data_IF_724215689066
#
_entry.id   IF_724215689066
#
_cell.length_a   1.000
_cell.length_b   1.000
_cell.length_c   1.000
_cell.angle_alpha   90.00
_cell.angle_beta   90.00
_cell.angle_gamma   90.00
#
_symmetry.space_group_name_H-M   'P 1'
#
loop_
_entity.id
_entity.type
_entity.pdbx_description
1 polymer ?
#
# COMPACT_ATOMS: atom_id res chain seq x y z
N UNK A 1 -8.57 27.07 13.44
CA UNK A 1 -7.48 26.58 14.48
C UNK A 1 -7.50 24.86 14.38
N UNK A 2 -7.14 24.10 13.20
CA UNK A 2 -7.24 22.63 13.53
C UNK A 2 -5.99 22.60 14.32
N UNK A 3 -6.43 21.94 15.28
CA UNK A 3 -5.36 21.33 16.22
C UNK A 3 -4.21 20.02 15.24
N UNK A 4 -3.16 20.02 14.74
CA UNK A 4 -2.30 19.01 14.80
C UNK A 4 -2.01 18.24 15.47
N UNK A 5 -3.12 17.05 15.49
CA UNK A 5 -2.74 15.71 16.72
C UNK A 5 -1.54 15.67 16.55
N UNK A 6 -0.23 15.83 17.38
CA UNK A 6 0.49 15.23 17.74
C UNK A 6 1.14 13.82 16.93
N UNK A 7 1.94 13.84 16.10
CA UNK A 7 2.49 12.66 15.58
C UNK A 7 3.48 11.86 16.61
N UNK A 8 2.33 11.80 17.62
CA UNK A 8 2.85 10.33 18.53
C UNK A 8 2.76 8.79 18.29
N UNK A 9 3.92 8.05 18.31
CA UNK A 9 3.22 6.41 17.60
C UNK A 9 2.30 6.24 18.61
N UNK A 10 1.48 5.43 17.91
CA UNK A 10 0.46 4.38 18.76
C UNK A 10 1.19 3.44 19.60
N UNK A 11 1.24 3.47 21.08
CA UNK A 11 1.91 2.24 21.94
C UNK A 11 1.41 1.68 22.67
N UNK A 12 0.64 0.44 22.85
CA UNK A 12 0.58 -0.50 23.31
C UNK A 12 1.04 -1.56 23.68
N UNK A 13 0.75 -1.49 25.64
CA UNK A 13 2.07 -2.15 26.07
C UNK A 13 1.04 -3.22 26.70
N UNK A 14 1.86 -4.66 26.71
CA UNK A 14 1.07 -6.09 27.09
C UNK A 14 2.69 -6.64 28.04
N UNK A 15 1.57 -7.77 28.08
CA UNK A 15 2.47 -8.39 29.00
C UNK A 15 3.69 -9.04 28.84
N UNK A 16 4.65 -8.90 30.02
CA UNK A 16 6.08 -9.79 29.63
C UNK A 16 7.35 -8.55 29.10
N UNK A 17 6.80 -7.90 28.97
CA UNK A 17 7.69 -6.16 28.50
C UNK A 17 7.30 -6.18 26.66
N UNK A 18 6.13 -7.09 26.70
CA UNK A 18 5.62 -6.45 24.84
C UNK A 18 5.20 -5.32 24.96
N UNK A 19 5.78 -4.53 23.73
CA UNK A 19 5.49 -3.04 23.36
C UNK A 19 4.82 -3.39 21.62
N UNK A 20 3.90 -2.93 21.60
CA UNK A 20 3.62 -2.92 19.89
C UNK A 20 3.72 -1.64 19.61
N UNK A 21 4.27 -1.13 18.90
CA UNK A 21 4.55 0.15 18.17
C UNK A 21 3.87 0.08 16.71
N UNK A 22 2.65 0.65 17.22
CA UNK A 22 1.39 0.54 15.95
C UNK A 22 1.13 1.37 15.15
N UNK A 23 0.60 1.59 14.17
CA UNK A 23 0.60 2.51 13.48
C UNK A 23 -0.60 3.24 13.34
N UNK A 24 -0.91 4.69 12.86
CA UNK A 24 -1.92 5.48 12.56
C UNK A 24 -3.17 4.43 11.72
N UNK A 25 -4.24 4.54 12.32
CA UNK A 25 -5.40 3.98 11.41
C UNK A 25 -6.26 5.03 10.35
N UNK A 26 -6.92 4.07 8.85
CA UNK A 26 -7.61 5.20 8.43
C UNK A 26 -9.05 5.93 9.25
N UNK A 27 -9.25 4.76 10.49
CA UNK A 27 -10.30 4.82 11.55
C UNK A 27 -10.09 6.03 12.52
N UNK A 28 -8.91 5.84 12.99
CA UNK A 28 -8.22 7.42 14.48
C UNK A 28 -8.64 8.64 13.51
N UNK A 29 -8.93 8.58 11.92
CA UNK A 29 -9.45 9.88 11.54
C UNK A 29 -10.55 10.22 11.10
N UNK A 30 -11.40 9.10 10.55
CA UNK A 30 -12.53 8.94 10.29
C UNK A 30 -13.36 7.88 10.97
N UNK A 31 -14.41 8.34 12.01
CA UNK A 31 -14.06 6.92 13.44
C UNK A 31 -15.53 6.38 12.82
N UNK A 32 -16.56 6.73 12.27
CA UNK A 32 -17.69 6.23 11.56
C UNK A 32 -17.06 5.64 10.34
N UNK A 33 -16.24 5.22 9.68
CA UNK A 33 -16.32 4.21 8.61
C UNK A 33 -16.62 3.23 7.92
N UNK A 34 -17.58 2.50 7.52
CA UNK A 34 -17.81 1.12 7.09
C UNK A 34 -17.07 0.20 6.68
N UNK A 35 -17.36 -1.01 6.76
CA UNK A 35 -16.46 -2.35 6.65
C UNK A 35 -17.42 -3.25 5.58
N UNK A 36 -16.36 -3.73 4.70
CA UNK A 36 -17.42 -4.60 3.97
C UNK A 36 -16.43 -6.06 4.01
N UNK A 37 -16.79 -6.78 3.74
CA UNK A 37 -16.34 -8.34 3.26
C UNK A 37 -15.13 -7.99 2.26
N UNK A 38 -14.06 -8.36 2.23
CA UNK A 38 -12.52 -7.99 1.39
C UNK A 38 -13.36 -9.37 0.38
N UNK A 39 -13.08 -8.73 -0.73
CA UNK A 39 -13.50 -9.82 -2.06
C UNK A 39 -12.74 -10.74 -2.28
N UNK A 40 -11.75 -10.87 -1.67
CA UNK A 40 -10.12 -11.89 -1.89
C UNK A 40 -10.90 -12.96 -1.31
N UNK A 41 -11.97 -13.20 -0.41
CA UNK A 41 -12.62 -14.18 0.09
C UNK A 41 -13.44 -15.04 -1.19
N UNK A 42 -13.73 -14.44 -2.02
CA UNK A 42 -14.38 -15.08 -3.13
C UNK A 42 -13.73 -15.49 -4.44
N UNK A 43 -12.27 -14.93 -4.39
CA UNK A 43 -11.77 -15.05 -5.56
C UNK A 43 -11.12 -16.79 -5.66
N UNK A 44 -11.39 -17.52 -6.60
CA UNK A 44 -11.25 -18.71 -6.55
C UNK A 44 -9.63 -19.20 -6.46
N UNK A 45 -8.37 -18.24 -6.74
CA UNK A 45 -7.29 -18.32 -6.47
C UNK A 45 -6.50 -18.12 -5.27
N UNK A 46 -7.83 -18.00 -3.81
CA UNK A 46 -6.98 -17.18 -3.04
C UNK A 46 -8.27 -18.37 -1.89
N UNK A 47 -9.31 -18.62 -2.28
CA UNK A 47 -10.48 -18.98 -1.36
C UNK A 47 -10.07 -20.44 -1.09
N UNK A 48 -9.16 -21.00 -1.76
CA UNK A 48 -8.73 -22.40 -1.35
C UNK A 48 -8.07 -22.64 -0.32
N UNK A 49 -7.53 -21.64 0.12
CA UNK A 49 -6.13 -21.56 1.26
C UNK A 49 -6.65 -20.96 2.75
N UNK A 50 -6.76 -21.63 3.45
CA UNK A 50 -8.03 -21.27 4.99
C UNK A 50 -7.22 -20.34 5.26
N UNK A 51 -5.75 -20.02 5.18
CA UNK A 51 -5.08 -19.27 6.38
C UNK A 51 -4.43 -18.04 5.05
N UNK A 52 -5.36 -17.42 4.32
CA UNK A 52 -4.71 -16.48 3.81
C UNK A 52 -4.64 -14.77 4.42
N UNK A 53 -5.90 -14.61 5.11
CA UNK A 53 -5.89 -13.45 5.77
C UNK A 53 -4.98 -13.32 7.18
N UNK A 54 -4.18 -12.26 7.78
CA UNK A 54 -3.72 -12.29 8.55
C UNK A 54 -4.72 -11.56 9.71
N UNK A 55 -4.31 -12.31 11.41
CA UNK A 55 -5.13 -11.67 12.10
C UNK A 55 -4.88 -10.24 12.41
N UNK A 56 -5.58 -9.05 12.90
CA UNK A 56 -5.66 -7.96 13.27
C UNK A 56 -4.77 -7.62 14.64
N UNK A 57 -4.30 -8.87 15.00
CA UNK A 57 -3.71 -8.92 16.38
C UNK A 57 -2.09 -9.64 16.16
N UNK A 58 -2.56 -10.33 14.98
CA UNK A 58 -0.34 -11.33 14.93
C UNK A 58 0.46 -9.66 14.53
N UNK A 59 1.61 -9.69 15.11
CA UNK A 59 2.40 -8.93 15.45
C UNK A 59 3.77 -9.62 15.00
N UNK A 60 4.55 -9.00 14.44
CA UNK A 60 6.30 -9.69 14.40
C UNK A 60 7.57 -8.53 15.55
N UNK A 61 8.38 -9.40 16.17
CA UNK A 61 8.97 -8.64 16.74
C UNK A 61 9.86 -8.01 16.06
N UNK A 62 10.24 -6.86 16.34
CA UNK A 62 11.60 -5.76 16.23
C UNK A 62 12.96 -7.12 16.14
N UNK A 63 12.87 -7.53 17.47
CA UNK A 63 14.07 -8.35 17.46
C UNK A 63 13.86 -9.87 17.55
N UNK A 64 14.08 -10.75 16.86
CA UNK A 64 13.69 -11.75 17.00
C UNK A 64 14.53 -12.81 18.07
N UNK A 65 15.81 -12.35 18.73
CA UNK A 65 16.88 -13.24 19.39
C UNK A 65 16.09 -12.46 20.98
N UNK A 66 15.73 -13.29 21.88
CA UNK A 66 15.34 -12.49 23.04
C UNK A 66 15.66 -13.94 24.29
N UNK A 67 15.68 -13.29 25.49
CA UNK A 67 16.14 -14.81 26.81
C UNK A 67 14.89 -14.95 26.98
N UNK A 68 15.10 -16.17 27.07
CA UNK A 68 13.59 -16.66 28.20
C UNK A 68 13.28 -16.13 28.88
N UNK A 69 13.92 -15.41 30.05
CA UNK A 69 13.56 -14.70 31.31
C UNK A 69 13.53 -12.60 31.01
N UNK A 70 13.90 -12.63 29.54
CA UNK A 70 14.02 -11.28 28.65
C UNK A 70 12.60 -10.34 28.75
N UNK A 71 12.58 -9.15 28.31
CA UNK A 71 11.63 -8.49 27.87
C UNK A 71 11.15 -9.29 26.90
N UNK A 72 9.76 -9.52 26.17
CA UNK A 72 9.19 -9.53 24.98
C UNK A 72 9.96 -8.55 23.64
N UNK A 73 9.52 -7.36 24.35
CA UNK A 73 10.80 -6.07 23.66
C UNK A 73 9.36 -5.40 22.45
N UNK A 74 9.64 -4.56 21.79
CA UNK A 74 8.96 -3.82 20.86
C UNK A 74 8.80 -4.99 19.80
N UNK A 75 7.43 -4.78 19.39
CA UNK A 75 6.59 -5.75 17.62
C UNK A 75 5.72 -4.71 17.10
N UNK A 76 5.79 -5.20 15.95
CA UNK A 76 5.23 -4.39 14.67
C UNK A 76 3.62 -5.03 14.30
N UNK A 77 2.58 -4.63 13.78
CA UNK A 77 1.74 -4.78 13.24
C UNK A 77 2.07 -5.95 11.80
N UNK A 78 1.97 -7.30 12.00
CA UNK A 78 2.22 -7.90 10.81
C UNK A 78 1.01 -7.71 9.45
N UNK A 79 1.69 -7.19 8.06
CA UNK A 79 1.57 -6.88 7.03
C UNK A 79 0.40 -7.96 6.27
N UNK A 80 -0.83 -7.69 5.71
CA UNK A 80 -0.93 -8.64 4.84
C UNK A 80 -2.90 -8.42 5.33
N UNK A 81 -3.46 -8.76 3.65
CA UNK A 81 -4.82 -9.02 3.73
C UNK A 81 -5.65 -9.15 5.41
N UNK A 82 -6.94 -8.13 5.19
CA UNK A 82 -7.57 -8.54 6.44
C UNK A 82 -9.07 -9.05 5.94
N UNK A 83 -9.76 -10.13 6.84
CA UNK A 83 -11.05 -10.48 5.85
C UNK A 83 -11.61 -8.95 5.49
N UNK A 84 -12.25 -7.96 6.52
CA UNK A 84 -12.87 -6.72 5.92
C UNK A 84 -11.77 -5.75 5.46
N UNK A 85 -12.48 -4.81 4.58
CA UNK A 85 -11.87 -3.37 4.08
C UNK A 85 -12.60 -2.46 3.97
N UNK A 86 -12.53 -1.08 4.39
CA UNK A 86 -12.75 -0.06 4.21
C UNK A 86 -14.00 0.28 2.76
N UNK A 87 -13.39 0.10 1.85
CA UNK A 87 -14.18 0.89 0.56
C UNK A 87 -14.65 -0.61 -0.32
N UNK A 88 -15.40 -0.10 -1.24
CA UNK A 88 -15.44 -1.32 -2.01
C UNK A 88 -15.24 -0.73 -3.79
N UNK A 89 -15.36 -1.75 -4.43
CA UNK A 89 -14.04 -1.64 -5.36
C UNK A 89 -14.39 -0.64 -6.52
N UNK A 90 -15.96 0.14 -6.65
CA UNK A 90 -16.43 0.75 -7.20
C UNK A 90 -16.08 2.11 -6.94
N UNK A 91 -16.31 2.16 -5.70
CA UNK A 91 -15.81 3.67 -5.45
C UNK A 91 -14.23 4.19 -4.74
N UNK A 92 -13.11 3.10 -5.01
CA UNK A 92 -11.95 2.89 -5.18
C UNK A 92 -11.62 3.56 -6.27
N UNK A 93 -10.56 4.95 -6.15
CA UNK A 93 -9.72 5.61 -7.22
C UNK A 93 -8.64 5.60 -6.71
N UNK A 94 -7.57 4.84 -7.13
CA UNK A 94 -6.63 4.46 -7.27
C UNK A 94 -5.45 5.34 -7.99
N UNK A 95 -4.78 6.16 -7.04
CA UNK A 95 -3.96 7.51 -7.98
C UNK A 95 -2.08 6.72 -7.43
N UNK A 96 -1.56 6.52 -8.34
CA UNK A 96 -0.19 5.89 -8.02
C UNK A 96 0.94 6.91 -9.10
N UNK A 97 1.46 7.64 -7.99
CA UNK A 97 3.30 8.28 -7.92
C UNK A 97 4.34 7.72 -7.56
N UNK A 98 5.20 7.89 -8.83
CA UNK A 98 6.42 7.38 -8.12
C UNK A 98 7.21 8.74 -7.85
N UNK A 99 8.58 8.62 -6.74
CA UNK A 99 9.01 10.07 -6.12
C UNK A 99 10.32 9.98 -6.62
N UNK A 100 11.58 10.62 -7.19
CA UNK A 100 12.45 10.41 -7.33
C UNK A 100 13.39 9.84 -8.00
N UNK A 101 14.69 9.30 -8.03
CA UNK A 101 15.21 8.60 -9.12
C UNK A 101 14.34 7.10 -9.25
N UNK A 102 15.61 6.88 -10.93
CA UNK A 102 14.93 5.94 -11.07
C UNK A 102 15.20 4.46 -10.55
N UNK A 103 14.99 3.64 -9.82
CA UNK A 103 15.33 2.55 -9.17
C UNK A 103 15.02 1.51 -9.62
N UNK A 104 15.85 0.34 -9.69
CA UNK A 104 15.43 -1.51 -10.60
C UNK A 104 14.65 -2.18 -9.58
N UNK A 105 13.85 -2.20 -10.47
CA UNK A 105 12.30 -3.16 -9.73
C UNK A 105 11.14 -2.17 -9.46
N UNK A 106 11.26 -1.09 -9.27
CA UNK A 106 9.59 -0.24 -10.16
C UNK A 106 9.00 -0.55 -10.39
N UNK A 107 9.31 -0.45 -11.46
CA UNK A 107 7.87 -0.81 -12.52
C UNK A 107 7.60 -2.60 -12.51
N UNK A 108 8.24 -3.14 -11.72
CA UNK A 108 7.76 -4.68 -11.36
C UNK A 108 6.87 -3.91 -10.13
N UNK A 109 7.24 -3.18 -9.32
CA UNK A 109 6.28 -2.76 -8.09
C UNK A 109 5.17 -1.90 -8.35
N UNK A 110 4.91 -1.24 -9.25
CA UNK A 110 4.05 -0.54 -9.66
C UNK A 110 2.85 -2.08 -10.69
N UNK A 111 3.26 -2.48 -11.46
CA UNK A 111 2.68 -3.40 -12.18
C UNK A 111 2.01 -4.92 -11.23
N UNK A 112 2.48 -4.89 -9.90
CA UNK A 112 1.84 -5.79 -8.59
C UNK A 112 0.96 -5.16 -8.12
N UNK A 113 1.32 -3.51 -7.48
CA UNK A 113 -0.12 -2.77 -7.16
C UNK A 113 -1.26 -3.08 -8.06
N UNK A 114 -0.97 -2.28 -9.14
CA UNK A 114 -1.65 -2.07 -10.13
C UNK A 114 -2.54 -3.32 -10.99
N UNK A 115 -1.89 -4.41 -10.62
CA UNK A 115 -2.45 -6.00 -11.11
C UNK A 115 -3.36 -6.33 -9.76
N UNK A 116 -2.86 -5.95 -8.79
CA UNK A 116 -3.62 -6.62 -7.23
C UNK A 116 -4.98 -5.83 -7.32
N UNK A 117 -5.25 -4.13 -7.46
CA UNK A 117 -5.91 -3.51 -7.51
C UNK A 117 -7.02 -3.50 -8.45
N UNK A 118 -6.59 -4.30 -9.73
CA UNK A 118 -7.34 -4.12 -10.60
C UNK A 118 -8.13 -6.22 -11.04
N UNK A 119 -7.38 -6.71 -10.80
CA UNK A 119 -7.63 -8.48 -10.69
C UNK A 119 -8.24 -9.08 -9.15
N UNK A 120 -7.75 -8.70 -8.22
CA UNK A 120 -7.71 -9.34 -6.81
C UNK A 120 -8.83 -8.08 -6.50
N UNK A 121 -9.10 -7.27 -6.52
CA UNK A 121 -9.82 -5.92 -5.71
C UNK A 121 -10.44 -5.38 -6.67
N UNK A 122 -10.83 -5.52 -8.07
CA UNK A 122 -11.62 -5.59 -8.95
C UNK A 122 -12.33 -3.85 -9.53
N UNK A 123 -10.89 -2.98 -8.57
CA UNK A 123 -10.82 -1.96 -8.51
C UNK A 123 -10.79 -1.58 -10.31
N UNK A 124 -11.12 -0.70 -11.13
CA UNK A 124 -11.76 0.12 -12.42
C UNK A 124 -10.84 1.26 -12.35
N UNK A 125 -10.81 2.38 -11.95
CA UNK A 125 -10.35 3.73 -12.04
C UNK A 125 -8.56 3.32 -11.38
N UNK A 126 -7.48 3.60 -12.02
CA UNK A 126 -6.25 3.38 -11.57
C UNK A 126 -5.31 4.58 -12.26
N UNK A 127 -5.08 5.07 -11.25
CA UNK A 127 -4.06 6.62 -12.55
C UNK A 127 -2.65 6.20 -12.33
N UNK A 128 -1.59 6.49 -12.87
CA UNK A 128 -0.03 7.00 -12.82
C UNK A 128 0.08 8.00 -12.70
N UNK A 129 0.88 8.99 -11.90
CA UNK A 129 1.12 10.52 -12.13
C UNK A 129 2.16 10.36 -12.08
N UNK A 130 2.59 10.73 -13.74
CA UNK A 130 4.12 11.41 -13.54
C UNK A 130 4.66 12.54 -12.94
N UNK A 131 6.27 12.58 -12.68
CA UNK A 131 6.99 13.67 -11.79
C UNK A 131 6.83 14.83 -12.39
N UNK A 132 6.56 15.10 -13.82
CA UNK A 132 6.89 15.91 -14.53
C UNK A 132 5.66 17.19 -14.83
N UNK A 133 4.57 16.42 -14.02
CA UNK A 133 3.69 17.52 -13.86
C UNK A 133 3.28 17.92 -12.71
N UNK A 134 3.80 19.35 -12.53
CA UNK A 134 3.17 20.13 -11.56
C UNK A 134 1.63 20.12 -11.12
N UNK A 135 1.55 19.87 -10.14
CA UNK A 135 0.45 19.38 -9.27
C UNK A 135 -0.94 19.96 -9.86
N UNK A 136 -1.15 20.45 -10.92
CA UNK A 136 -2.58 20.87 -11.16
C UNK A 136 -3.78 20.00 -11.20
N UNK A 137 -4.93 20.58 -10.76
CA UNK A 137 -5.87 19.29 -10.58
C UNK A 137 -6.57 18.73 -11.79
N UNK A 138 -6.07 19.39 -12.76
CA UNK A 138 -7.06 19.61 -14.66
C UNK A 138 -6.24 18.91 -15.43
N UNK A 139 -5.10 18.31 -15.35
CA UNK A 139 -4.37 18.02 -16.44
C UNK A 139 -4.76 15.90 -16.51
N UNK A 140 -5.71 15.49 -17.22
CA UNK A 140 -5.94 13.71 -17.13
C UNK A 140 -5.11 13.42 -17.41
N UNK A 141 -4.39 11.93 -16.27
CA UNK A 141 -3.30 11.52 -16.21
C UNK A 141 -4.06 10.43 -17.30
N UNK A 142 -2.84 9.66 -17.82
CA UNK A 142 -3.41 8.88 -18.48
C UNK A 142 -4.13 7.11 -17.81
N UNK A 143 -5.05 6.47 -18.07
CA UNK A 143 -6.03 5.75 -17.42
C UNK A 143 -5.24 4.33 -17.65
N UNK A 144 -4.36 3.58 -17.26
CA UNK A 144 -3.93 2.39 -16.95
C UNK A 144 -4.70 1.32 -17.24
N UNK A 145 -4.71 1.24 -18.32
CA UNK A 145 -5.89 -0.24 -18.94
C UNK A 145 -5.20 -1.33 -18.93
N UNK A 146 -5.70 -2.83 -19.05
CA UNK A 146 -5.12 -4.07 -18.90
C UNK A 146 -4.20 -4.33 -19.76
N UNK A 147 -4.53 -4.17 -21.01
CA UNK A 147 -3.67 -4.12 -22.65
C UNK A 147 -2.71 -3.54 -22.39
N UNK A 148 -2.90 -2.61 -22.09
CA UNK A 148 -1.86 -1.05 -21.88
C UNK A 148 -0.66 -2.05 -20.75
N UNK A 149 -0.79 -2.83 -19.62
CA UNK A 149 -0.14 -3.06 -18.68
C UNK A 149 0.98 -3.82 -19.51
N UNK A 150 0.44 -4.85 -20.76
CA UNK A 150 0.90 -5.77 -21.15
C UNK A 150 2.15 -5.51 -21.82
N UNK A 151 1.56 -3.91 -22.91
CA UNK A 151 2.22 -3.75 -23.93
C UNK A 151 3.33 -2.58 -23.57
N UNK A 152 3.18 -2.08 -21.90
CA UNK A 152 3.81 -1.28 -21.82
C UNK A 152 4.74 -1.14 -20.40
N UNK A 153 5.49 -2.44 -20.70
CA UNK A 153 7.15 -2.60 -20.21
C UNK A 153 7.65 -1.71 -20.92
N UNK A 154 7.70 -1.31 -22.11
CA UNK A 154 8.08 -0.49 -22.85
C UNK A 154 7.17 1.02 -22.90
N UNK A 155 6.20 1.48 -22.27
CA UNK A 155 5.61 2.70 -22.08
C UNK A 155 6.70 4.03 -21.02
N UNK A 156 6.84 2.95 -19.88
CA UNK A 156 7.58 4.02 -18.89
C UNK A 156 9.46 4.32 -19.53
N UNK A 157 9.48 4.17 -20.32
CA UNK A 157 10.72 4.15 -21.39
C UNK A 157 10.75 5.01 -22.03
N UNK A 158 9.60 5.85 -22.40
CA UNK A 158 9.78 6.97 -23.34
C UNK A 158 10.27 8.58 -23.32
N UNK A 159 10.60 8.18 -21.37
CA UNK A 159 10.99 9.87 -20.86
C UNK A 159 12.19 9.49 -20.81
N UNK A 160 13.19 8.58 -20.24
CA UNK A 160 14.31 8.00 -20.67
C UNK A 160 15.37 8.73 -21.71
N UNK A 161 15.30 9.34 -22.67
CA UNK A 161 15.71 9.92 -24.43
C UNK A 161 16.43 11.35 -23.68
N UNK A 162 16.78 11.32 -22.61
CA UNK A 162 17.55 13.12 -22.64
C UNK A 162 19.14 12.54 -23.54
N UNK A 163 18.56 12.22 -25.16
CA UNK A 163 19.59 13.27 -25.84
C UNK A 163 20.47 14.45 -25.61
N UNK A 164 21.30 15.20 -25.31
CA UNK A 164 21.92 15.90 -25.41
C UNK A 164 22.02 16.67 -23.50
N UNK A 165 23.32 16.88 -23.67
CA UNK A 165 24.01 18.44 -23.07
C UNK A 165 24.39 18.93 -21.53
N UNK A 166 25.12 17.88 -21.05
CA UNK A 166 26.13 18.67 -20.30
C UNK A 166 27.35 18.09 -20.01
N UNK A 167 28.11 19.11 -21.12
CA UNK A 167 29.65 19.18 -21.01
C UNK A 167 29.90 20.04 -19.54
N UNK A 168 31.07 20.50 -19.56
CA UNK A 168 31.93 20.61 -18.09
C UNK A 168 32.45 20.13 -17.45
#
# INVERSE_FOLDING_TARGET
>A
MSNPKSNKPKIVNGPGGYILQDVPHLVDYLPDLPTYPNPLQDNPAYSVVKQYFVDADDSVPEKIVVHKDGPRGVHFRRAGPRQKVYFESDEVHACIVTCGGLCPGLNTVIREIVSSLSYMYGVKRILGIDEETTFHYNTMNKQLTHEELQKNIKVLRKLTSCEGVCGG
#
